data_IF_341228278477
#
_entry.id   IF_341228278477
#
_cell.length_a   1.000
_cell.length_b   1.000
_cell.length_c   1.000
_cell.angle_alpha   90.00
_cell.angle_beta   90.00
_cell.angle_gamma   90.00
#
_symmetry.space_group_name_H-M   'P 1'
#
loop_
_entity.id
_entity.type
_entity.pdbx_description
1 polymer ?
#
# COMPACT_ATOMS: atom_id res chain seq x y z
N UNK A 1 -16.05 -10.67 7.28
CA UNK A 1 -14.27 -9.78 7.22
C UNK A 1 -13.51 -10.03 6.24
N UNK A 2 -12.91 -8.69 6.23
CA UNK A 2 -11.97 -8.86 5.23
C UNK A 2 -10.38 -8.67 5.79
N UNK A 3 -9.91 -9.11 5.15
CA UNK A 3 -7.70 -9.25 5.71
C UNK A 3 -7.35 -8.97 4.36
N UNK A 4 -6.29 -7.88 4.71
CA UNK A 4 -6.06 -7.50 3.66
C UNK A 4 -4.01 -7.13 4.57
N UNK A 5 -3.43 -7.80 3.74
CA UNK A 5 -1.64 -7.91 4.06
C UNK A 5 -0.70 -6.91 2.90
N UNK A 6 0.69 -6.93 2.84
CA UNK A 6 1.34 -6.94 2.12
C UNK A 6 1.95 -8.41 2.01
N UNK A 7 1.87 -8.18 0.26
CA UNK A 7 2.63 -9.91 0.04
C UNK A 7 4.45 -9.73 0.33
N UNK A 8 4.95 -9.00 0.78
CA UNK A 8 6.18 -8.10 0.89
C UNK A 8 6.99 -8.63 -0.37
N UNK A 9 8.08 -8.33 -0.35
CA UNK A 9 9.49 -8.35 -1.67
C UNK A 9 9.97 -9.30 -1.61
N UNK A 10 10.20 -10.91 -2.25
CA UNK A 10 10.88 -11.75 -1.48
C UNK A 10 12.53 -11.27 -1.49
N UNK A 11 12.88 -10.79 -2.68
CA UNK A 11 14.21 -9.99 -2.84
C UNK A 11 14.56 -9.03 -1.86
N UNK A 12 13.37 -8.29 -1.28
CA UNK A 12 13.89 -7.24 -0.12
C UNK A 12 14.04 -7.59 0.77
N UNK A 13 13.35 -8.94 1.03
CA UNK A 13 13.25 -9.54 2.77
C UNK A 13 13.21 -10.76 2.94
N UNK A 14 14.13 -10.96 3.63
CA UNK A 14 14.67 -11.87 4.50
C UNK A 14 13.30 -12.73 4.88
N UNK A 15 12.50 -12.46 5.53
CA UNK A 15 11.66 -13.37 5.87
C UNK A 15 11.32 -14.24 5.18
N UNK A 16 10.86 -15.76 5.97
CA UNK A 16 10.27 -17.36 5.12
C UNK A 16 9.46 -16.31 4.57
N UNK A 17 8.28 -15.60 4.98
CA UNK A 17 7.00 -15.68 4.69
C UNK A 17 7.28 -14.51 3.60
N UNK A 18 7.48 -14.02 3.28
CA UNK A 18 8.21 -13.23 1.97
C UNK A 18 7.80 -13.31 0.75
N UNK A 19 6.37 -12.63 -0.08
CA UNK A 19 6.20 -13.08 -1.52
C UNK A 19 5.22 -13.89 -1.34
N UNK A 20 3.89 -13.28 -2.37
CA UNK A 20 2.21 -13.79 -2.36
C UNK A 20 2.62 -15.10 -1.96
N UNK A 21 3.18 -16.12 -2.67
CA UNK A 21 2.85 -17.28 -2.25
C UNK A 21 3.14 -17.71 -0.57
N UNK A 22 3.63 -17.64 -0.37
CA UNK A 22 4.42 -17.65 0.94
C UNK A 22 3.71 -17.02 2.10
N UNK A 23 3.33 -15.62 1.76
CA UNK A 23 2.48 -14.98 2.75
C UNK A 23 1.83 -15.58 2.34
N UNK A 24 0.49 -16.10 1.58
CA UNK A 24 -0.47 -16.05 1.62
C UNK A 24 -0.59 -17.99 2.42
N UNK A 25 0.06 -18.89 2.03
CA UNK A 25 0.35 -20.18 2.84
C UNK A 25 0.27 -19.60 4.69
N UNK A 26 1.63 -18.72 4.85
CA UNK A 26 1.95 -18.54 6.01
C UNK A 26 0.30 -17.95 6.62
N UNK A 27 -0.15 -16.91 6.55
CA UNK A 27 -1.46 -16.23 6.72
C UNK A 27 -2.50 -17.40 6.90
N UNK A 28 -2.78 -18.72 5.85
CA UNK A 28 -3.49 -19.42 6.29
C UNK A 28 -3.46 -20.71 7.39
N UNK A 29 -2.35 -20.78 7.42
CA UNK A 29 -1.40 -21.57 8.67
C UNK A 29 -1.59 -21.52 9.95
N UNK A 30 -1.21 -19.62 10.12
CA UNK A 30 -1.67 -18.77 11.41
C UNK A 30 -3.10 -18.88 11.58
N UNK A 31 -4.07 -19.01 10.78
CA UNK A 31 -5.48 -18.90 11.09
C UNK A 31 -5.85 -20.44 11.31
N UNK A 32 -5.21 -21.19 10.76
CA UNK A 32 -5.75 -22.05 11.02
C UNK A 32 -5.34 -22.83 12.47
N UNK A 33 -3.85 -22.67 13.30
CA UNK A 33 -3.30 -22.78 14.08
C UNK A 33 -4.44 -21.80 14.90
N UNK A 34 -4.87 -20.91 15.02
CA UNK A 34 -6.02 -20.57 15.89
C UNK A 34 -7.89 -20.40 15.90
N UNK A 35 -7.80 -22.33 14.88
CA UNK A 35 -9.27 -22.69 14.97
C UNK A 35 -9.89 -21.87 14.16
N UNK A 36 -9.50 -21.46 13.41
CA UNK A 36 -10.51 -20.06 12.22
C UNK A 36 -10.01 -20.37 10.96
N UNK A 37 -10.94 -20.22 9.83
CA UNK A 37 -10.14 -20.31 8.91
C UNK A 37 -10.88 -19.74 7.44
N UNK A 38 -9.99 -18.90 6.96
CA UNK A 38 -10.96 -17.37 6.44
C UNK A 38 -10.65 -18.06 4.41
N UNK A 39 -11.90 -17.76 3.93
CA UNK A 39 -11.69 -18.14 2.55
C UNK A 39 -10.73 -17.61 2.01
N UNK A 40 -9.80 -17.89 0.71
CA UNK A 40 -8.95 -17.09 0.14
C UNK A 40 -9.88 -15.94 -0.93
N UNK A 41 -10.89 -16.09 -0.89
CA UNK A 41 -11.77 -14.91 -1.29
C UNK A 41 -12.00 -13.63 -0.51
N UNK A 42 -11.41 -14.04 0.69
CA UNK A 42 -11.83 -12.57 2.20
C UNK A 42 -10.30 -12.38 2.52
N UNK A 43 -9.16 -12.97 1.89
CA UNK A 43 -7.55 -12.67 1.73
C UNK A 43 -7.37 -11.69 0.65
N UNK A 44 -7.00 -10.55 0.59
CA UNK A 44 -6.29 -9.75 -0.40
C UNK A 44 -4.70 -9.18 -0.05
N UNK A 45 -3.44 -9.94 -1.14
CA UNK A 45 -2.23 -9.55 -0.60
C UNK A 45 -2.07 -8.30 -1.56
N UNK A 46 -1.40 -7.19 -1.06
CA UNK A 46 -0.87 -6.03 -2.14
C UNK A 46 0.28 -6.97 -3.06
N UNK A 47 0.31 -6.08 -4.08
CA UNK A 47 -0.25 -5.26 -4.66
C UNK A 47 -1.70 -5.08 -5.67
N UNK A 48 -1.77 -6.57 -6.01
CA UNK A 48 -2.76 -7.30 -6.77
C UNK A 48 -3.31 -8.35 -6.63
N UNK A 49 -3.02 -8.61 -5.34
CA UNK A 49 -3.69 -10.06 -5.58
C UNK A 49 -3.18 -11.26 -5.89
N UNK A 50 -2.02 -11.26 -6.80
CA UNK A 50 -0.86 -12.18 -7.84
C UNK A 50 0.58 -11.57 -7.08
N UNK A 51 0.55 -10.52 -7.27
CA UNK A 51 2.35 -10.45 -7.49
C UNK A 51 2.75 -9.99 -5.96
N UNK A 52 4.15 -10.26 -5.58
CA UNK A 52 5.15 -9.38 -4.92
C UNK A 52 4.94 -8.37 -4.93
N UNK A 53 4.85 -7.78 -3.93
CA UNK A 53 4.77 -6.35 -3.23
C UNK A 53 4.13 -5.85 -1.69
N UNK A 54 3.79 -4.49 -2.21
CA UNK A 54 3.30 -3.85 -0.93
C UNK A 54 2.51 -2.92 -1.16
N UNK A 55 1.79 -1.90 -0.18
CA UNK A 55 0.76 -1.38 -0.71
C UNK A 55 1.41 -0.01 -1.74
N UNK A 56 2.96 -0.04 -0.88
CA UNK A 56 3.50 1.60 -1.59
C UNK A 56 4.06 0.94 -3.54
N UNK A 57 3.84 -0.27 -3.67
CA UNK A 57 4.30 -0.51 -5.14
C UNK A 57 2.93 -0.62 -5.49
N UNK A 58 1.92 -0.76 -5.09
CA UNK A 58 0.84 -0.27 -6.06
C UNK A 58 0.67 1.74 -5.90
N UNK A 59 0.31 2.12 -4.85
CA UNK A 59 0.53 3.57 -4.69
C UNK A 59 1.62 3.80 -5.73
N UNK A 60 3.10 3.42 -5.60
CA UNK A 60 4.03 4.24 -7.04
C UNK A 60 3.53 3.96 -8.43
N UNK A 61 2.75 2.84 -8.67
CA UNK A 61 2.35 2.29 -9.92
C UNK A 61 0.78 3.36 -10.47
N UNK A 62 0.45 3.56 -9.33
CA UNK A 62 -1.04 4.78 -10.04
C UNK A 62 -0.60 6.64 -9.99
N UNK A 63 0.83 6.38 -9.49
CA UNK A 63 0.83 8.00 -9.59
C UNK A 63 1.58 8.36 -11.19
N UNK A 64 0.36 9.24 -11.05
CA UNK A 64 0.67 10.13 -12.31
C UNK A 64 2.00 11.07 -12.92
N UNK A 65 2.43 11.45 -11.53
CA UNK A 65 4.06 12.34 -12.11
C UNK A 65 4.97 11.36 -11.69
N UNK A 66 5.38 10.46 -12.77
CA UNK A 66 6.27 9.65 -12.87
C UNK A 66 7.54 10.37 -12.95
N UNK A 67 8.14 11.52 -12.97
CA UNK A 67 9.37 12.36 -13.49
C UNK A 67 10.06 12.20 -12.07
N UNK A 68 8.86 12.63 -10.80
CA UNK A 68 9.66 12.80 -9.55
C UNK A 68 9.89 11.53 -9.34
N UNK A 69 9.30 10.63 -9.28
CA UNK A 69 9.64 8.76 -9.09
C UNK A 69 11.02 8.71 -9.82
N UNK A 70 11.28 9.25 -11.05
CA UNK A 70 12.64 9.30 -11.67
C UNK A 70 13.60 9.85 -10.92
N UNK A 71 13.00 11.23 -10.37
CA UNK A 71 14.39 12.21 -9.99
C UNK A 71 14.80 11.41 -8.42
N UNK A 72 13.85 10.71 -7.82
CA UNK A 72 14.39 9.71 -6.62
C UNK A 72 15.27 8.81 -6.64
N UNK A 73 14.99 7.91 -8.12
CA UNK A 73 15.74 6.73 -8.68
C UNK A 73 17.28 7.51 -8.70
N UNK A 74 17.41 8.72 -9.82
CA UNK A 74 18.69 9.45 -9.51
C UNK A 74 19.33 9.75 -8.42
N UNK A 75 18.35 9.91 -7.48
CA UNK A 75 18.80 10.41 -6.22
C UNK A 75 19.65 9.03 -5.64
N UNK A 76 18.51 7.73 -5.64
CA UNK A 76 19.72 6.65 -5.07
C UNK A 76 20.70 6.63 -5.97
N UNK A 77 20.73 6.44 -7.14
CA UNK A 77 21.94 6.02 -7.81
C UNK A 77 23.21 7.37 -7.50
N UNK A 78 22.83 8.38 -7.48
CA UNK A 78 24.28 9.26 -6.34
C UNK A 78 24.67 9.08 -5.23
N UNK A 79 23.44 8.31 -4.15
CA UNK A 79 24.12 8.48 -3.43
C UNK A 79 24.58 6.79 -2.95
N UNK A 80 24.49 5.86 -4.36
CA UNK A 80 25.33 4.68 -4.02
C UNK A 80 26.46 4.50 -4.51
N UNK A 81 26.51 5.82 -5.79
CA UNK A 81 28.21 6.35 -6.07
C UNK A 81 29.37 6.80 -4.93
N UNK A 82 29.00 6.95 -3.66
CA UNK A 82 29.38 7.97 -2.49
C UNK A 82 29.79 6.96 -1.90
N UNK A 83 31.37 7.13 -1.37
CA UNK A 83 32.26 6.70 -0.45
C UNK A 83 31.82 6.57 1.17
N UNK A 84 31.58 5.15 1.65
CA UNK A 84 31.07 4.77 2.89
C UNK A 84 29.82 4.86 2.87
N UNK A 85 29.25 4.52 1.87
CA UNK A 85 27.39 4.15 1.62
C UNK A 85 27.04 3.22 2.20
N UNK A 86 25.99 2.94 3.24
CA UNK A 86 25.34 2.07 3.81
C UNK A 86 23.60 1.90 2.64
N UNK A 87 23.17 0.77 2.26
CA UNK A 87 22.26 0.46 2.02
C UNK A 87 21.07 1.19 2.52
N UNK A 88 20.55 2.17 1.64
CA UNK A 88 19.04 3.06 2.42
C UNK A 88 17.84 2.11 2.49
N UNK A 89 17.38 1.82 3.67
CA UNK A 89 16.38 0.90 4.28
C UNK A 89 14.94 1.71 3.77
N UNK A 90 14.18 0.79 3.34
CA UNK A 90 12.81 1.24 3.24
C UNK A 90 12.42 2.22 2.15
N UNK A 91 13.34 1.63 1.03
CA UNK A 91 13.62 2.42 -0.25
C UNK A 91 12.01 3.05 -0.93
N UNK A 92 10.86 2.00 -0.88
CA UNK A 92 10.12 2.15 -1.48
C UNK A 92 8.66 3.16 -0.70
N UNK A 93 8.88 3.10 0.35
CA UNK A 93 8.20 3.90 1.63
C UNK A 93 8.60 4.91 1.34
N UNK A 94 10.32 5.33 1.29
CA UNK A 94 10.85 6.57 1.17
C UNK A 94 10.44 7.35 0.22
N UNK A 95 10.54 6.25 -1.67
CA UNK A 95 10.37 6.92 -2.58
C UNK A 95 8.48 7.60 -2.66
N UNK A 96 7.93 6.63 -2.20
CA UNK A 96 6.52 7.09 -1.73
C UNK A 96 6.44 8.73 -0.96
N UNK A 97 6.81 8.97 -0.06
CA UNK A 97 7.09 9.81 1.47
C UNK A 97 7.76 10.92 0.49
N UNK A 98 8.76 11.04 -0.21
CA UNK A 98 9.30 12.37 -1.32
C UNK A 98 8.44 12.39 -2.25
N UNK A 99 7.67 11.48 -3.00
CA UNK A 99 7.22 12.19 -4.10
C UNK A 99 5.91 13.01 -3.58
N UNK A 100 4.67 12.43 -2.03
CA UNK A 100 3.79 13.31 -1.69
C UNK A 100 4.84 14.75 -1.25
N UNK A 101 6.13 14.75 -0.58
CA UNK A 101 6.55 15.84 -0.49
C UNK A 101 7.16 17.19 -1.19
N UNK A 102 7.38 16.40 -2.36
CA UNK A 102 7.43 17.21 -3.89
C UNK A 102 6.27 18.21 -4.13
N UNK A 103 5.05 17.44 -3.83
CA UNK A 103 3.55 17.53 -4.14
C UNK A 103 3.05 18.87 -3.22
N UNK A 104 3.57 19.20 -1.72
CA UNK A 104 3.04 19.79 -0.61
C UNK A 104 2.07 18.85 -0.11
N UNK A 105 2.12 17.40 -0.37
CA UNK A 105 1.19 16.34 0.28
C UNK A 105 1.99 15.85 1.88
N UNK A 106 3.37 16.28 2.35
CA UNK A 106 3.66 15.77 3.28
C UNK A 106 2.63 15.58 4.55
N UNK A 107 2.20 16.57 4.61
CA UNK A 107 0.64 16.04 6.12
C UNK A 107 0.26 15.05 5.60
N UNK A 108 -0.33 14.44 4.70
CA UNK A 108 -0.73 13.00 4.41
C UNK A 108 -0.05 11.91 4.94
N UNK A 109 1.68 12.54 5.31
CA UNK A 109 2.44 11.40 5.60
C UNK A 109 2.50 11.07 7.17
N UNK A 110 1.75 12.29 7.65
CA UNK A 110 2.69 12.31 9.17
C UNK A 110 1.50 11.23 10.06
N UNK A 111 2.21 10.52 10.66
CA UNK A 111 1.56 9.58 11.94
C UNK A 111 0.85 10.65 12.71
N UNK A 112 -0.66 9.66 13.18
CA UNK A 112 -1.85 10.19 13.53
C UNK A 112 -2.81 11.33 13.37
N UNK A 113 -2.57 11.04 11.97
CA UNK A 113 -3.50 12.16 11.52
C UNK A 113 -4.70 11.59 10.99
N UNK A 114 -5.87 12.42 11.90
CA UNK A 114 -7.46 11.70 11.98
C UNK A 114 -8.00 12.20 10.19
N UNK A 115 -7.55 11.73 9.53
CA UNK A 115 -8.16 12.44 8.23
C UNK A 115 -9.47 12.09 7.66
N UNK A 116 -10.09 10.68 8.30
CA UNK A 116 -11.50 10.59 7.89
C UNK A 116 -12.46 10.65 9.72
N UNK A 117 -13.66 11.16 9.73
CA UNK A 117 -14.52 11.77 10.72
C UNK A 117 -14.83 10.10 11.05
N UNK A 118 -15.36 10.18 12.47
CA UNK A 118 -16.12 8.83 12.85
C UNK A 118 -17.18 7.99 11.84
N UNK A 119 -17.85 8.50 10.45
CA UNK A 119 -18.90 8.54 9.41
C UNK A 119 -17.80 8.17 7.92
N UNK A 120 -16.58 8.26 8.24
CA UNK A 120 -15.68 7.59 7.16
C UNK A 120 -15.23 8.43 5.85
N UNK A 121 -15.68 10.40 6.59
CA UNK A 121 -16.04 11.47 5.65
C UNK A 121 -14.36 11.93 5.29
N UNK A 122 -13.74 12.56 4.90
CA UNK A 122 -12.49 13.33 4.92
C UNK A 122 -12.83 14.53 5.45
N UNK A 123 -12.51 15.06 6.84
CA UNK A 123 -12.06 16.31 7.85
C UNK A 123 -12.35 17.44 6.80
N UNK A 124 -12.92 18.31 7.27
CA UNK A 124 -12.85 19.43 6.39
C UNK A 124 -11.58 20.17 5.96
N UNK A 125 -10.79 20.28 7.17
CA UNK A 125 -9.33 20.30 7.23
C UNK A 125 -8.24 19.65 5.93
N UNK A 126 -8.90 18.81 5.91
CA UNK A 126 -7.88 17.48 4.97
C UNK A 126 -7.77 17.95 3.79
N UNK A 127 -9.65 18.76 3.25
CA UNK A 127 -10.28 18.14 1.91
C UNK A 127 -9.62 18.50 0.86
N UNK A 128 -8.67 19.77 1.15
CA UNK A 128 -8.09 20.64 0.38
C UNK A 128 -6.97 19.68 -0.22
N UNK A 129 -6.40 18.89 0.50
CA UNK A 129 -5.03 18.17 0.56
C UNK A 129 -5.69 16.67 0.07
N UNK A 130 -7.02 15.87 -0.06
CA UNK A 130 -7.32 15.28 -0.38
C UNK A 130 -7.60 15.25 -1.97
N UNK A 131 -8.23 16.69 -2.32
CA UNK A 131 -8.65 16.65 -3.87
C UNK A 131 -7.32 17.33 -4.84
N UNK A 132 -5.76 17.16 -3.81
CA UNK A 132 -4.89 17.56 -4.60
C UNK A 132 -4.42 16.37 -4.57
N UNK A 133 -4.48 15.21 -3.85
CA UNK A 133 -4.00 13.84 -3.79
C UNK A 133 -4.68 13.16 -5.14
N UNK A 134 -6.30 13.95 -5.44
CA UNK A 134 -6.84 13.18 -6.90
C UNK A 134 -5.95 14.11 -7.85
N UNK A 135 -5.47 14.57 -7.95
CA UNK A 135 -5.22 15.24 -9.15
C UNK A 135 -3.79 14.46 -9.42
N UNK A 136 -2.89 14.20 -8.52
CA UNK A 136 -1.49 13.34 -8.48
C UNK A 136 -1.28 12.02 -8.32
N UNK A 137 -2.96 11.43 -8.15
CA UNK A 137 -3.06 9.83 -8.08
C UNK A 137 -4.12 9.37 -8.90
N UNK A 138 -4.09 8.02 -9.83
CA UNK A 138 -4.61 7.65 -10.78
C UNK A 138 -5.77 6.74 -9.96
N UNK A 139 -6.69 7.49 -8.90
CA UNK A 139 -7.39 6.42 -8.82
C UNK A 139 -8.64 5.60 -9.36
N UNK A 140 -8.54 6.05 -10.94
CA UNK A 140 -9.16 5.69 -12.20
C UNK A 140 -7.97 4.38 -13.10
N UNK A 141 -6.80 3.50 -12.30
CA UNK A 141 -5.71 3.02 -13.35
C UNK A 141 -6.47 1.86 -12.96
N UNK A 142 -6.50 0.83 -13.61
CA UNK A 142 -6.36 -0.32 -13.85
C UNK A 142 -5.85 -1.21 -12.92
N UNK A 143 -4.53 -0.80 -12.80
CA UNK A 143 -3.81 -1.54 -11.75
C UNK A 143 -4.83 -1.71 -9.97
N UNK A 144 -5.89 -0.79 -9.82
CA UNK A 144 -6.63 -0.57 -8.92
C UNK A 144 -7.85 -1.85 -8.59
N UNK A 145 -8.13 -2.27 -10.10
CA UNK A 145 -8.93 -3.10 -10.50
C UNK A 145 -9.07 -4.65 -9.00
N UNK A 146 -8.22 -4.69 -9.42
CA UNK A 146 -8.15 -6.16 -8.66
C UNK A 146 -8.78 -6.03 -6.71
N UNK A 147 -7.96 -4.83 -6.47
CA UNK A 147 -8.46 -4.29 -4.74
C UNK A 147 -10.12 -3.70 -5.09
N UNK A 148 -10.40 -2.72 -5.83
CA UNK A 148 -11.80 -2.84 -6.28
C UNK A 148 -12.97 -3.67 -6.07
N UNK A 149 -12.53 -5.11 -6.88
CA UNK A 149 -12.81 -6.15 -7.45
C UNK A 149 -13.62 -6.83 -5.77
N UNK A 150 -12.18 -7.07 -5.28
CA UNK A 150 -11.99 -7.77 -3.80
C UNK A 150 -13.30 -6.89 -2.57
N UNK A 151 -13.06 -5.31 -2.73
CA UNK A 151 -14.34 -4.52 -2.00
C UNK A 151 -15.18 -4.32 -2.12
N UNK A 152 -15.52 -4.85 -3.34
CA UNK A 152 -16.94 -4.46 -4.02
C UNK A 152 -17.63 -5.79 -3.62
N UNK A 153 -17.09 -6.68 -3.82
CA UNK A 153 -17.69 -8.56 -2.91
C UNK A 153 -18.64 -8.16 -1.60
N UNK A 154 -17.93 -7.25 -0.83
CA UNK A 154 -17.79 -6.83 0.68
C UNK A 154 -19.45 -5.73 0.73
N UNK A 155 -19.12 -5.06 -0.04
CA UNK A 155 -20.22 -3.75 -0.21
C UNK A 155 -21.64 -4.27 -0.55
N UNK A 156 -21.39 -4.86 -1.41
CA UNK A 156 -23.01 -5.78 -2.09
C UNK A 156 -23.93 -5.85 -1.08
N UNK A 157 -23.11 -6.76 -0.38
CA UNK A 157 -23.69 -8.09 0.76
C UNK A 157 -24.05 -7.75 2.26
N UNK A 158 -24.58 -6.56 2.46
CA UNK A 158 -25.11 -5.79 2.98
C UNK A 158 -24.18 -6.03 5.26
N UNK A 159 -23.62 -6.86 5.03
CA UNK A 159 -22.38 -7.07 6.29
C UNK A 159 -22.15 -6.07 6.85
N UNK A 160 -22.32 -6.20 7.57
CA UNK A 160 -21.32 -4.96 8.49
C UNK A 160 -20.28 -5.46 8.51
N UNK A 161 -19.35 -5.05 7.74
CA UNK A 161 -17.79 -5.00 7.49
C UNK A 161 -16.70 -4.57 8.46
N UNK A 162 -16.64 -5.53 9.20
CA UNK A 162 -15.12 -5.06 10.18
C UNK A 162 -14.04 -5.09 9.65
N UNK A 163 -13.83 -4.39 8.57
CA UNK A 163 -12.54 -3.89 7.93
C UNK A 163 -11.24 -4.33 8.93
N UNK A 164 -10.44 -4.98 8.84
CA UNK A 164 -9.03 -5.05 9.81
C UNK A 164 -8.05 -5.07 8.72
N UNK A 165 -7.47 -3.63 8.79
CA UNK A 165 -6.03 -3.57 7.60
C UNK A 165 -4.85 -4.26 8.59
N UNK A 166 -3.91 -5.47 8.53
CA UNK A 166 -2.51 -5.41 9.14
C UNK A 166 -1.35 -5.34 8.47
#
# INVERSE_FOLDING_TARGET
>A
MCIIFDADIKKENQKSDAGFDNKLKYIREKFKEKGTDFPKEQIFLFPNNQDDGDLETLLLEIAKHDDFLKCFEGYLECIKSKEHYKPIKRIRKNKWHAYLEVLGLENLTKTNIDVFDSKGKIKEKHKEEYEKLKEVIDFNSNSLIPLKDFLGQFAENNQKTNLKIF
#
